data_IF_335158529734
#
_entry.id   IF_335158529734
#
_cell.length_a   1.000
_cell.length_b   1.000
_cell.length_c   1.000
_cell.angle_alpha   90.00
_cell.angle_beta   90.00
_cell.angle_gamma   90.00
#
_symmetry.space_group_name_H-M   'P 1'
#
loop_
_entity.id
_entity.type
_entity.pdbx_description
1 polymer ?
#
# COMPACT_ATOMS: atom_id res chain seq x y z
N UNK A 1 0.44 13.42 -21.23
CA UNK A 1 0.49 12.69 -19.79
C UNK A 1 -0.06 11.05 -20.43
N UNK A 2 1.22 10.32 -20.04
CA UNK A 2 1.63 8.56 -19.98
C UNK A 2 0.81 8.35 -18.66
N UNK A 3 -0.23 7.07 -19.20
CA UNK A 3 -1.19 6.74 -18.14
C UNK A 3 -0.56 4.73 -17.75
N UNK A 4 0.14 4.58 -16.88
CA UNK A 4 0.12 2.99 -16.74
C UNK A 4 -0.63 2.46 -15.96
N UNK A 5 -1.41 1.14 -16.32
CA UNK A 5 -2.07 0.74 -15.48
C UNK A 5 -1.30 0.12 -15.01
N UNK A 6 -2.62 -0.28 -13.41
CA UNK A 6 -2.37 -1.02 -12.35
C UNK A 6 -2.67 -1.89 -11.53
N UNK A 7 -2.38 -3.22 -11.25
CA UNK A 7 -3.50 -4.03 -10.26
C UNK A 7 -2.93 -4.14 -8.72
N UNK A 8 -3.78 -3.61 -8.05
CA UNK A 8 -2.98 -4.00 -6.71
C UNK A 8 -4.25 -5.04 -6.05
N UNK A 9 -3.35 -6.43 -5.29
CA UNK A 9 -3.83 -7.64 -4.56
C UNK A 9 -3.59 -7.80 -3.59
N UNK A 10 -4.91 -7.94 -2.33
CA UNK A 10 -4.52 -8.24 -1.08
C UNK A 10 -4.52 -9.64 -0.92
N UNK A 11 -2.89 -9.70 -1.10
CA UNK A 11 -1.96 -11.25 -0.69
C UNK A 11 -2.04 -11.12 0.63
N UNK A 12 -1.90 -10.63 1.82
CA UNK A 12 -2.25 -11.20 3.35
C UNK A 12 -3.61 -10.63 3.66
N UNK A 13 -4.30 -11.08 4.05
CA UNK A 13 -5.31 -10.28 4.58
C UNK A 13 -5.70 -10.56 6.21
N UNK A 14 -5.98 -9.50 7.18
CA UNK A 14 -6.42 -9.81 8.42
C UNK A 14 -7.48 -10.71 8.75
N UNK A 15 -6.88 -11.30 9.34
CA UNK A 15 -7.97 -12.47 9.96
C UNK A 15 -9.11 -12.26 11.38
N UNK A 16 -10.16 -12.65 11.52
CA UNK A 16 -10.61 -12.75 12.83
C UNK A 16 -10.28 -13.92 13.64
N UNK A 17 -9.98 -14.61 13.30
CA UNK A 17 -9.09 -15.83 13.73
C UNK A 17 -7.85 -15.87 13.89
N UNK A 18 -7.11 -16.68 15.07
CA UNK A 18 -5.85 -16.43 15.36
C UNK A 18 -5.06 -17.20 13.85
N UNK A 19 -5.50 -18.15 13.35
CA UNK A 19 -5.36 -18.84 12.16
C UNK A 19 -4.04 -20.08 12.67
N UNK A 20 -3.18 -20.95 11.80
CA UNK A 20 -2.51 -21.51 12.56
C UNK A 20 -1.00 -20.74 13.27
N UNK A 21 -0.70 -19.71 12.37
CA UNK A 21 0.49 -18.89 12.98
C UNK A 21 0.03 -18.51 14.69
N UNK A 22 -1.61 -17.86 14.61
CA UNK A 22 -1.59 -16.95 15.79
C UNK A 22 -1.56 -15.76 15.82
N UNK A 23 -0.90 -15.46 14.53
CA UNK A 23 -0.26 -13.76 14.02
C UNK A 23 -2.03 -13.17 13.18
N UNK A 24 -2.94 -13.59 12.96
CA UNK A 24 -4.28 -13.27 12.60
C UNK A 24 -4.04 -12.97 11.89
N UNK A 25 -3.14 -13.33 10.46
CA UNK A 25 -3.05 -13.01 9.39
C UNK A 25 -3.27 -14.54 8.01
N UNK A 26 -3.57 -14.08 7.43
CA UNK A 26 -3.61 -15.07 6.00
C UNK A 26 -3.03 -15.09 5.15
N UNK A 27 -2.52 -15.64 4.48
CA UNK A 27 -1.16 -15.30 3.22
C UNK A 27 -1.96 -16.18 2.46
N UNK A 28 -1.90 -15.39 1.33
CA UNK A 28 -2.30 -15.84 -0.03
C UNK A 28 -0.94 -16.51 -0.45
N UNK A 29 -1.23 -17.95 -0.81
CA UNK A 29 -0.39 -18.84 -1.10
C UNK A 29 0.58 -18.44 -2.71
N UNK A 30 1.73 -18.41 -3.10
CA UNK A 30 2.41 -17.58 -4.02
C UNK A 30 1.71 -17.95 -5.77
N UNK A 31 1.53 -19.68 -5.49
CA UNK A 31 1.16 -19.92 -6.67
C UNK A 31 -0.39 -20.17 -7.21
N UNK A 32 -1.08 -19.26 -6.42
CA UNK A 32 -2.55 -19.06 -6.46
C UNK A 32 -2.33 -16.93 -7.13
N UNK A 33 -1.16 -16.60 -6.32
CA UNK A 33 -0.79 -15.07 -7.38
C UNK A 33 -0.21 -14.95 -8.87
N UNK A 34 0.94 -16.36 -8.59
CA UNK A 34 1.59 -16.56 -9.80
C UNK A 34 0.69 -16.05 -11.30
N UNK A 35 -0.01 -16.51 -11.70
CA UNK A 35 -0.86 -17.10 -13.07
C UNK A 35 -1.17 -15.15 -13.03
N UNK A 36 -1.86 -14.82 -11.90
CA UNK A 36 -1.73 -12.87 -12.26
C UNK A 36 -0.95 -11.89 -12.06
N UNK A 37 0.68 -12.34 -11.89
CA UNK A 37 1.42 -11.93 -12.19
C UNK A 37 1.95 -12.06 -13.83
N UNK A 38 2.07 -13.12 -13.91
CA UNK A 38 2.41 -13.21 -15.20
C UNK A 38 1.74 -12.48 -16.22
N UNK A 39 0.33 -12.89 -16.01
CA UNK A 39 -1.01 -11.94 -16.77
C UNK A 39 -0.73 -10.63 -17.07
N UNK A 40 -0.49 -10.09 -16.02
CA UNK A 40 0.04 -8.45 -15.64
C UNK A 40 1.18 -8.31 -16.22
N UNK A 41 2.35 -9.32 -16.42
CA UNK A 41 3.55 -8.53 -17.30
C UNK A 41 2.99 -8.76 -18.40
N UNK A 42 2.88 -10.04 -19.11
CA UNK A 42 2.21 -9.93 -20.44
C UNK A 42 1.46 -8.80 -21.14
N UNK A 43 0.26 -8.33 -20.36
CA UNK A 43 -0.49 -7.62 -20.45
C UNK A 43 0.33 -5.96 -20.20
N UNK A 44 2.00 -5.91 -19.85
CA UNK A 44 2.09 -4.97 -19.55
C UNK A 44 1.61 -3.88 -18.20
N UNK A 45 0.81 -5.04 -17.33
CA UNK A 45 0.18 -4.13 -15.94
C UNK A 45 1.46 -3.99 -15.10
N UNK A 46 1.93 -3.08 -14.48
CA UNK A 46 1.96 -3.19 -12.66
C UNK A 46 1.60 -4.23 -11.58
N UNK A 47 1.78 -4.68 -11.12
CA UNK A 47 0.76 -5.22 -9.71
C UNK A 47 1.94 -4.53 -8.57
N UNK A 48 1.07 -4.63 -7.45
CA UNK A 48 1.27 -3.98 -6.47
C UNK A 48 1.04 -4.79 -5.28
N UNK A 49 1.70 -5.72 -4.47
CA UNK A 49 1.17 -6.81 -3.46
C UNK A 49 0.95 -6.22 -2.30
N UNK A 50 -0.86 -6.13 -1.58
CA UNK A 50 -0.67 -5.26 -0.60
C UNK A 50 -0.80 -6.20 0.81
N UNK A 51 0.14 -5.88 2.13
CA UNK A 51 -0.35 -6.63 3.12
C UNK A 51 -1.08 -5.49 4.07
N UNK A 52 -2.16 -6.50 4.54
CA UNK A 52 -2.76 -6.69 5.89
C UNK A 52 -1.96 -7.44 6.85
N UNK A 53 -1.27 -6.97 7.79
CA UNK A 53 -0.55 -7.95 8.54
C UNK A 53 -0.91 -8.46 9.91
N UNK A 54 -1.97 -8.41 9.96
CA UNK A 54 -2.58 -8.69 11.70
C UNK A 54 -1.62 -8.66 12.18
N UNK A 55 -1.06 -9.15 13.49
CA UNK A 55 -0.17 -9.15 13.96
C UNK A 55 1.25 -9.70 13.55
N UNK A 56 1.76 -10.46 12.35
CA UNK A 56 2.20 -10.49 11.95
C UNK A 56 3.46 -9.56 11.61
N UNK A 57 4.68 -9.72 11.69
CA UNK A 57 6.20 -8.78 11.22
C UNK A 57 5.68 -8.39 9.26
N UNK A 58 5.11 -7.39 8.52
CA UNK A 58 5.28 -6.48 7.78
C UNK A 58 6.66 -7.28 6.99
N UNK A 59 7.38 -7.26 7.42
CA UNK A 59 8.84 -7.79 6.79
C UNK A 59 8.99 -8.82 6.48
N UNK A 60 8.19 -9.69 7.38
CA UNK A 60 8.31 -11.46 6.93
C UNK A 60 7.43 -11.91 6.31
N UNK A 61 5.91 -11.01 6.23
CA UNK A 61 5.39 -11.39 4.97
C UNK A 61 5.80 -10.59 3.52
N UNK A 62 6.68 -9.48 3.46
CA UNK A 62 7.54 -8.97 2.19
C UNK A 62 8.05 -9.77 1.86
N UNK A 63 9.12 -10.62 2.76
CA UNK A 63 9.82 -11.59 2.65
C UNK A 63 9.19 -12.96 2.11
N UNK A 64 8.32 -13.26 2.89
CA UNK A 64 7.89 -14.49 1.79
C UNK A 64 6.93 -14.15 1.02
N UNK A 65 6.91 -13.43 0.01
CA UNK A 65 6.37 -12.74 -1.15
C UNK A 65 8.08 -12.23 -2.05
N UNK A 66 9.10 -12.76 -1.89
CA UNK A 66 10.02 -12.12 -2.24
C UNK A 66 10.46 -12.57 -3.68
N UNK A 67 10.02 -13.76 -3.75
CA UNK A 67 9.96 -14.67 -5.37
C UNK A 67 8.85 -13.68 -6.31
N UNK A 68 7.64 -13.05 -5.73
CA UNK A 68 7.48 -12.46 -6.60
C UNK A 68 7.65 -10.92 -6.50
N UNK A 69 7.93 -10.32 -5.91
CA UNK A 69 8.88 -8.98 -5.74
C UNK A 69 10.19 -9.16 -7.03
N UNK A 70 11.17 -10.13 -7.06
CA UNK A 70 11.88 -10.38 -8.03
C UNK A 70 11.84 -9.86 -9.46
N UNK A 71 10.14 -9.98 -9.77
CA UNK A 71 9.21 -9.91 -11.26
C UNK A 71 9.58 -8.25 -11.15
N UNK A 72 10.16 -7.56 -12.18
CA UNK A 72 10.35 -6.09 -12.18
C UNK A 72 8.88 -5.53 -12.77
N UNK A 73 7.70 -5.84 -12.83
CA UNK A 73 6.91 -4.70 -13.02
C UNK A 73 6.19 -5.28 -11.57
N UNK A 74 6.55 -5.54 -10.52
CA UNK A 74 5.93 -5.92 -9.02
C UNK A 74 6.41 -5.01 -7.74
N UNK A 75 5.39 -3.99 -7.59
CA UNK A 75 5.75 -3.51 -6.32
C UNK A 75 5.59 -3.85 -5.11
N UNK A 76 5.29 -2.96 -3.66
CA UNK A 76 4.30 -3.37 -2.14
C UNK A 76 3.64 -2.43 -1.99
N UNK A 77 2.85 -2.73 -1.44
CA UNK A 77 1.99 -1.97 -0.74
C UNK A 77 2.10 -2.19 1.00
N UNK A 78 2.37 -1.28 1.88
CA UNK A 78 2.12 -1.40 3.36
C UNK A 78 0.00 -1.18 3.96
N UNK A 79 -0.65 -1.60 4.52
CA UNK A 79 -1.72 -1.35 5.06
C UNK A 79 -1.47 -1.63 6.16
N UNK A 80 -1.31 0.08 6.74
CA UNK A 80 -1.33 -0.02 8.65
C UNK A 80 -2.50 -0.19 9.16
N UNK A 81 -3.81 -0.12 8.93
CA UNK A 81 -5.18 0.06 9.37
C UNK A 81 -5.29 -1.42 9.78
N UNK A 82 -5.06 -2.56 9.45
CA UNK A 82 -4.92 -3.97 9.54
C UNK A 82 -4.07 -4.27 10.45
N UNK A 83 -3.10 -3.47 10.75
CA UNK A 83 -1.65 -3.86 11.89
C UNK A 83 -2.40 -3.63 13.42
N UNK A 84 -2.72 -5.26 14.14
CA UNK A 84 -3.47 -5.32 15.15
C UNK A 84 -2.35 -5.03 15.98
N UNK A 85 -2.86 -4.20 17.32
CA UNK A 85 -1.39 -4.52 18.43
C UNK A 85 -2.02 -5.81 19.06
N UNK A 86 -0.99 -6.03 20.18
CA UNK A 86 -1.08 -7.60 20.58
C UNK A 86 -2.23 -8.20 21.54
N UNK A 87 -2.90 -7.30 21.68
CA UNK A 87 -4.62 -7.70 22.29
C UNK A 87 -5.54 -7.37 21.20
N UNK A 88 -5.41 -6.73 20.08
CA UNK A 88 -6.53 -6.14 19.14
C UNK A 88 -6.79 -7.06 18.18
N UNK A 89 -8.23 -6.79 17.76
CA UNK A 89 -8.79 -8.15 17.02
C UNK A 89 -9.20 -6.94 15.62
N UNK A 90 -9.68 -6.80 14.31
CA UNK A 90 -9.90 -6.66 13.30
C UNK A 90 -10.92 -5.99 13.85
N UNK A 91 -11.44 -4.64 12.73
CA UNK A 91 -12.63 -4.18 12.64
C UNK A 91 -13.10 -3.46 14.22
N UNK A 92 -12.13 -3.93 15.15
CA UNK A 92 -12.49 -2.55 16.56
C UNK A 92 -11.85 -1.71 16.66
N UNK A 93 -10.94 -1.45 16.09
CA UNK A 93 -10.07 0.00 15.84
C UNK A 93 -8.82 0.00 14.50
N UNK A 94 -8.69 1.11 14.08
CA UNK A 94 -8.08 1.61 13.10
C UNK A 94 -6.45 1.18 13.70
N UNK A 95 -5.36 0.05 13.10
CA UNK A 95 -4.20 -0.32 13.61
C UNK A 95 -3.53 1.02 13.40
N UNK A 96 -2.37 0.63 13.39
CA UNK A 96 -0.84 1.32 13.16
C UNK A 96 0.49 0.63 12.82
N UNK A 97 1.39 1.38 12.07
CA UNK A 97 3.00 0.96 12.39
C UNK A 97 3.72 2.63 12.98
N UNK A 98 4.88 1.93 13.12
CA UNK A 98 5.96 2.46 13.57
C UNK A 98 6.76 2.65 11.95
N UNK A 99 7.16 4.43 11.89
CA UNK A 99 8.12 4.73 10.80
C UNK A 99 9.37 3.92 10.98
N UNK A 100 9.66 3.19 12.13
CA UNK A 100 10.90 1.90 12.18
C UNK A 100 10.29 0.89 11.37
N UNK A 101 8.92 0.50 11.70
CA UNK A 101 8.90 -0.68 11.05
C UNK A 101 8.57 -0.61 9.37
N UNK A 102 7.85 0.82 8.99
CA UNK A 102 7.64 0.98 7.92
C UNK A 102 9.44 1.24 7.02
N UNK A 103 10.17 1.82 7.61
CA UNK A 103 11.90 1.73 7.56
C UNK A 103 12.92 0.30 7.42
N UNK A 104 12.50 -0.54 7.83
CA UNK A 104 12.53 -1.76 8.17
C UNK A 104 11.93 -2.58 6.96
N UNK A 105 10.74 -2.37 6.52
CA UNK A 105 10.36 -3.03 5.08
C UNK A 105 11.20 -2.39 3.87
N UNK A 106 11.24 -0.95 3.51
CA UNK A 106 11.48 -0.46 2.95
C UNK A 106 13.38 -0.43 2.74
N UNK A 107 14.09 -0.86 3.97
CA UNK A 107 15.37 -1.08 3.12
C UNK A 107 15.87 -2.53 3.21
N UNK A 108 14.68 -3.02 3.38
CA UNK A 108 14.72 -4.44 2.29
C UNK A 108 14.42 -4.70 1.29
N UNK A 109 13.46 -3.85 1.03
CA UNK A 109 12.90 -3.86 -0.46
C UNK A 109 13.69 -2.92 -1.59
N UNK A 110 14.23 -1.79 -1.17
CA UNK A 110 15.51 -1.26 -2.00
C UNK A 110 16.86 -2.20 -1.85
N UNK A 111 17.54 -2.92 -0.36
CA UNK A 111 18.07 -4.07 -0.62
C UNK A 111 18.14 -5.07 -1.77
N UNK A 112 16.80 -6.05 -1.87
CA UNK A 112 16.61 -6.92 -2.95
C UNK A 112 16.64 -5.81 -4.70
N UNK A 113 15.99 -4.34 -4.66
CA UNK A 113 15.95 -4.30 -5.75
C UNK A 113 17.35 -3.77 -6.08
N UNK A 114 18.49 -3.35 -5.16
CA UNK A 114 19.48 -2.80 -5.76
C UNK A 114 20.78 -3.70 -6.24
N UNK A 115 20.43 -5.32 -5.04
CA UNK A 115 21.31 -6.41 -5.66
C UNK A 115 20.45 -7.37 -6.97
N UNK A 116 19.68 -7.35 -6.95
CA UNK A 116 19.24 -7.89 -8.20
C UNK A 116 19.27 -7.12 -9.82
N UNK A 117 19.72 -5.92 -9.53
CA UNK A 117 19.38 -5.05 -10.54
C UNK A 117 18.19 -4.64 -11.14
N UNK A 118 17.27 -4.19 -10.31
CA UNK A 118 15.97 -4.20 -10.86
C UNK A 118 15.57 -3.06 -10.92
N UNK A 119 14.44 -2.74 -11.98
CA UNK A 119 13.55 -0.72 -12.18
C UNK A 119 13.55 -0.58 -10.97
N UNK A 120 13.09 0.54 -10.53
CA UNK A 120 12.53 1.27 -9.18
C UNK A 120 11.44 0.68 -8.94
N UNK A 121 11.03 0.25 -7.84
CA UNK A 121 9.64 -0.67 -7.55
C UNK A 121 8.59 0.63 -6.75
N UNK A 122 7.24 0.70 -6.62
CA UNK A 122 6.57 1.41 -6.16
C UNK A 122 6.44 0.56 -4.67
N UNK A 123 6.36 1.40 -3.81
CA UNK A 123 6.42 1.17 -2.25
C UNK A 123 5.02 2.22 -2.02
N UNK A 124 3.88 1.65 -1.47
CA UNK A 124 3.07 2.27 -1.50
C UNK A 124 2.52 1.86 0.08
N UNK A 125 2.48 3.22 0.69
CA UNK A 125 1.83 3.55 1.99
C UNK A 125 0.34 3.84 2.12
N UNK A 126 -0.34 3.03 2.33
CA UNK A 126 -1.75 3.54 2.85
C UNK A 126 -1.91 4.15 4.10
N UNK A 127 -2.65 5.32 3.57
CA UNK A 127 -3.11 5.92 4.95
C UNK A 127 -4.53 7.44 4.73
N UNK A 128 -5.16 6.91 5.25
CA UNK A 128 -6.53 7.79 5.73
C UNK A 128 -6.47 8.72 7.36
N UNK A 129 -5.86 8.33 8.15
CA UNK A 129 -5.47 9.07 9.07
C UNK A 129 -3.89 9.59 9.63
N UNK A 130 -3.83 10.56 10.26
CA UNK A 130 -1.87 10.81 10.44
C UNK A 130 -1.44 9.60 11.46
N UNK A 131 -2.18 9.04 11.87
CA UNK A 131 -1.86 8.17 13.48
C UNK A 131 -1.34 6.71 13.13
N UNK A 132 -2.12 6.45 11.68
CA UNK A 132 -1.98 5.16 11.07
C UNK A 132 -0.26 4.89 10.63
N UNK A 133 0.48 5.74 10.84
CA UNK A 133 1.78 5.91 10.83
C UNK A 133 2.34 6.85 11.51
N UNK A 134 3.07 6.23 12.96
CA UNK A 134 3.64 7.02 13.54
C UNK A 134 4.79 7.41 13.74
N UNK A 135 5.16 8.61 14.02
CA UNK A 135 6.64 9.38 13.49
C UNK A 135 6.96 9.42 12.14
N UNK A 136 5.87 9.54 11.46
CA UNK A 136 5.55 9.54 10.05
C UNK A 136 6.55 10.83 9.29
N UNK A 137 7.25 11.65 9.67
CA UNK A 137 8.37 12.81 9.30
C UNK A 137 9.91 11.91 9.48
N UNK A 138 9.71 10.34 10.27
CA UNK A 138 10.96 9.56 10.55
C UNK A 138 10.88 8.62 9.26
N UNK A 139 9.91 8.33 8.23
CA UNK A 139 10.17 7.42 7.14
C UNK A 139 11.36 7.50 5.96
N UNK A 140 11.85 7.00 6.12
CA UNK A 140 12.52 6.80 5.17
C UNK A 140 12.35 6.77 3.50
N UNK A 141 12.32 7.98 2.80
CA UNK A 141 12.50 8.29 1.21
C UNK A 141 13.24 9.03 0.61
N UNK A 142 14.18 7.88 0.89
CA UNK A 142 15.46 8.63 0.37
C UNK A 142 16.65 7.30 -0.08
N UNK A 143 15.70 6.32 -0.77
CA UNK A 143 16.02 4.85 -1.32
C UNK A 143 15.66 5.06 -2.95
N UNK A 144 16.80 5.49 -3.52
CA UNK A 144 16.33 5.79 -5.10
C UNK A 144 15.87 4.40 -5.64
N UNK A 145 15.41 3.19 -4.17
CA UNK A 145 15.32 1.64 -5.33
C UNK A 145 13.81 2.09 -5.13
N UNK A 146 13.51 2.84 -4.64
CA UNK A 146 11.86 2.56 -4.44
C UNK A 146 11.14 4.64 -4.37
N UNK A 147 10.10 4.23 -5.44
CA UNK A 147 8.96 5.17 -5.84
C UNK A 147 8.12 4.94 -4.69
N UNK A 148 8.39 6.03 -3.45
CA UNK A 148 7.14 5.74 -2.26
C UNK A 148 6.23 6.38 -2.30
N UNK A 149 5.01 5.97 -2.13
CA UNK A 149 3.70 6.60 -2.95
C UNK A 149 2.78 6.65 -1.51
N UNK A 150 2.55 7.48 -0.93
CA UNK A 150 1.66 7.79 0.41
C UNK A 150 0.27 8.27 -0.44
N UNK A 151 -0.48 6.52 -0.36
CA UNK A 151 -1.63 6.67 -0.82
C UNK A 151 -2.82 6.80 0.48
N UNK A 152 -3.72 7.83 -0.29
CA UNK A 152 -4.81 8.02 0.62
C UNK A 152 -6.16 7.38 0.03
N UNK A 153 -6.20 6.22 1.65
CA UNK A 153 -7.47 5.44 1.25
C UNK A 153 -8.64 5.32 1.93
N UNK A 154 -8.97 6.19 2.08
CA UNK A 154 -9.81 6.78 3.10
C UNK A 154 -11.64 6.72 2.07
N UNK A 155 -12.69 5.91 2.73
CA UNK A 155 -13.63 6.09 2.04
C UNK A 155 -14.75 7.11 2.50
N UNK A 156 -15.62 7.31 1.59
CA UNK A 156 -16.81 8.45 1.92
C UNK A 156 -17.20 9.63 1.16
N UNK A 157 -17.91 10.47 1.48
CA UNK A 157 -18.52 11.49 0.77
C UNK A 157 -17.29 12.00 0.14
N UNK A 158 -17.19 12.70 -0.99
CA UNK A 158 -16.41 13.46 -1.95
C UNK A 158 -15.65 14.49 -0.88
N UNK A 159 -16.53 15.33 -0.27
CA UNK A 159 -15.83 16.90 0.61
C UNK A 159 -15.21 16.41 1.67
N UNK A 160 -15.43 14.93 2.08
CA UNK A 160 -14.01 14.29 3.25
C UNK A 160 -13.00 14.08 2.74
N UNK A 161 -13.32 12.85 1.73
CA UNK A 161 -12.20 12.99 1.32
C UNK A 161 -10.81 13.45 0.50
N UNK A 162 -11.43 14.89 0.34
CA UNK A 162 -10.68 16.48 -0.16
C UNK A 162 -10.15 16.92 1.14
N UNK A 163 -10.86 16.96 2.39
CA UNK A 163 -10.46 16.74 3.17
C UNK A 163 -9.30 16.21 3.86
N UNK A 164 -9.65 14.75 4.04
CA UNK A 164 -8.67 13.91 4.38
C UNK A 164 -7.15 14.01 3.54
N UNK A 165 -7.49 14.07 2.16
CA UNK A 165 -6.34 14.49 1.31
C UNK A 165 -5.59 15.79 1.76
N UNK A 166 -6.04 16.79 2.03
CA UNK A 166 -5.78 18.20 2.52
C UNK A 166 -4.53 17.86 3.72
N UNK A 167 -5.54 16.83 4.62
CA UNK A 167 -4.54 16.57 6.19
C UNK A 167 -3.84 15.58 6.17
N UNK A 168 -3.79 14.65 5.41
CA UNK A 168 -2.44 13.53 5.19
C UNK A 168 -1.61 14.32 4.46
N UNK A 169 -1.26 15.02 3.51
CA UNK A 169 -0.46 15.89 2.75
C UNK A 169 -0.03 17.25 4.00
N UNK A 170 -0.32 17.25 4.76
CA UNK A 170 0.64 18.13 5.39
C UNK A 170 1.63 17.15 6.51
N UNK A 171 2.71 18.16 6.65
CA UNK A 171 3.62 17.44 7.28
C UNK A 171 3.93 15.84 6.72
N UNK A 172 4.19 15.68 5.79
CA UNK A 172 4.61 14.71 5.19
C UNK A 172 6.11 14.58 5.17
N UNK A 173 6.59 13.51 4.88
CA UNK A 173 8.29 13.58 4.39
C UNK A 173 8.07 13.91 3.11
N UNK A 174 9.35 14.45 3.10
CA UNK A 174 9.61 15.37 1.42
C UNK A 174 10.14 13.42 0.39
N UNK A 175 9.62 14.02 -0.85
CA UNK A 175 9.98 12.73 -1.66
C UNK A 175 9.28 11.80 -1.88
N UNK A 176 8.56 11.84 -1.60
CA UNK A 176 6.87 11.24 -1.99
C UNK A 176 5.91 11.47 -3.19
N UNK A 177 5.51 10.67 -3.72
CA UNK A 177 4.31 10.31 -4.67
C UNK A 177 3.27 10.61 -3.67
N UNK A 178 2.01 10.77 -4.64
CA UNK A 178 0.88 10.58 -3.79
C UNK A 178 -0.19 9.82 -4.76
N UNK A 179 -1.18 9.06 -4.26
CA UNK A 179 -1.75 8.24 -4.45
C UNK A 179 -3.31 8.50 -3.85
N UNK A 180 -4.46 8.45 -4.87
CA UNK A 180 -5.73 8.69 -4.12
C UNK A 180 -6.72 7.25 -4.69
N UNK A 181 -7.48 6.71 -3.71
CA UNK A 181 -8.22 5.89 -3.97
C UNK A 181 -10.00 6.20 -3.84
N UNK A 182 -10.33 6.02 -5.28
CA UNK A 182 -11.69 6.14 -4.93
C UNK A 182 -12.72 4.45 -4.71
N UNK A 183 -13.75 4.32 -3.53
CA UNK A 183 -14.24 3.72 -3.51
C UNK A 183 -15.83 3.38 -4.41
N UNK A 184 -15.85 1.98 -4.66
CA UNK A 184 -17.00 1.84 -6.30
C UNK A 184 -18.56 2.06 -5.31
N UNK A 185 -18.37 1.07 -3.64
CA UNK A 185 -19.88 1.32 -3.25
C UNK A 185 -20.15 2.43 -1.78
N UNK A 186 -18.50 2.70 -1.47
CA UNK A 186 -18.60 3.37 -0.06
C UNK A 186 -18.31 5.14 -0.49
N UNK A 187 -18.30 5.09 -1.23
CA UNK A 187 -17.87 6.90 -1.84
C UNK A 187 -19.44 7.49 -2.22
N UNK A 188 -20.06 8.18 -1.62
CA UNK A 188 -21.00 8.67 -2.27
C UNK A 188 -21.38 10.30 -2.04
N UNK A 189 -21.42 11.11 -2.84
CA UNK A 189 -21.46 10.67 -4.22
C UNK A 189 -19.56 10.05 -4.90
N UNK A 190 -19.09 8.67 -5.67
CA UNK A 190 -17.62 8.43 -6.20
C UNK A 190 -17.32 9.46 -7.19
N UNK A 191 -16.15 10.16 -7.24
CA UNK A 191 -15.51 10.62 -8.61
C UNK A 191 -15.32 9.92 -9.86
N UNK A 192 -15.85 10.09 -10.77
CA UNK A 192 -15.71 8.97 -11.73
C UNK A 192 -13.83 9.21 -12.16
N UNK A 193 -13.42 8.84 -12.99
CA UNK A 193 -12.28 9.40 -13.53
C UNK A 193 -11.66 10.83 -14.21
N UNK A 194 -12.61 10.76 -15.28
CA UNK A 194 -12.67 12.38 -15.74
C UNK A 194 -12.69 12.74 -14.36
N UNK A 195 -13.58 12.98 -13.61
CA UNK A 195 -13.65 13.68 -12.32
C UNK A 195 -12.70 14.18 -11.33
N UNK A 196 -12.17 12.76 -11.00
CA UNK A 196 -10.63 12.22 -10.22
C UNK A 196 -9.76 12.89 -10.97
N UNK A 197 -9.13 13.33 -11.99
CA UNK A 197 -8.50 13.52 -12.77
C UNK A 197 -8.45 15.39 -13.06
N UNK A 198 -9.76 15.94 -12.96
CA UNK A 198 -10.25 17.25 -13.20
C UNK A 198 -10.19 17.94 -11.64
N UNK A 199 -10.37 17.41 -10.64
CA UNK A 199 -10.69 17.89 -9.22
C UNK A 199 -9.69 17.83 -8.10
N UNK A 200 -9.26 16.28 -8.24
CA UNK A 200 -8.40 16.29 -7.22
C UNK A 200 -6.81 17.27 -7.36
N UNK A 201 -6.50 17.84 -6.56
CA UNK A 201 -5.75 18.80 -6.54
C UNK A 201 -4.52 18.77 -5.12
N UNK A 202 -3.11 18.64 -5.37
CA UNK A 202 -2.56 18.11 -6.66
C UNK A 202 -2.15 17.00 -7.02
N UNK A 203 -2.31 16.94 -8.25
CA UNK A 203 -2.71 15.51 -9.20
C UNK A 203 -1.96 14.28 -8.67
N UNK A 204 -2.63 13.60 -8.38
CA UNK A 204 -2.11 12.14 -7.91
C UNK A 204 -1.52 11.28 -8.81
N UNK A 205 -0.03 10.46 -8.56
CA UNK A 205 0.45 9.89 -9.65
C UNK A 205 -0.21 8.56 -8.95
N UNK A 206 -0.89 8.10 -8.48
CA UNK A 206 -1.35 6.65 -8.28
C UNK A 206 -3.23 7.19 -8.03
N UNK A 207 -4.22 6.85 -8.79
CA UNK A 207 -5.30 6.32 -8.89
C UNK A 207 -5.98 5.46 -9.10
N UNK A 208 -6.34 4.80 -7.96
CA UNK A 208 -6.66 3.11 -8.19
C UNK A 208 -8.68 3.07 -7.77
N UNK A 209 -9.32 2.26 -7.81
CA UNK A 209 -10.39 2.15 -7.74
C UNK A 209 -10.75 0.94 -7.07
N UNK A 210 -11.58 0.91 -6.15
CA UNK A 210 -11.57 -0.23 -5.03
C UNK A 210 -13.27 -0.68 -4.74
#
# INVERSE_FOLDING_TARGET
>A
VTFQPSFEIITTIATAGPGPRKDYSGRTPIAELRPLIDLAKKEGVTVILDLQPGRASMLEQAQFYEELLLEPHVGLALDPEWKLGKKGKPLQRIGHVSAKQVNEVSAWLADLTRENVLPQKMFVLHQFQTQMIRDRDKVRTDHPELATVIHVDGQGPTAAKHSTWNHIRKNAPANVEWGWKNFIDEDVPMLNTTETWKQVKPRPGLITYQ
#
